data_IF_937488622344
#
_entry.id   IF_937488622344
#
_cell.length_a   1.000
_cell.length_b   1.000
_cell.length_c   1.000
_cell.angle_alpha   90.00
_cell.angle_beta   90.00
_cell.angle_gamma   90.00
#
_symmetry.space_group_name_H-M   'P 1'
#
loop_
_entity.id
_entity.type
_entity.pdbx_description
1 polymer ?
#
# COMPACT_ATOMS: atom_id res chain seq x y z
N UNK A 1 2.43 -34.65 15.34
CA UNK A 1 1.27 -36.34 15.41
C UNK A 1 0.08 -35.82 14.35
N UNK A 2 0.65 -36.23 12.67
CA UNK A 2 -0.12 -35.69 12.02
C UNK A 2 -1.35 -36.88 12.12
N UNK A 3 -2.58 -36.59 12.48
CA UNK A 3 -3.77 -37.15 12.41
C UNK A 3 -4.25 -37.74 11.26
N UNK A 4 -4.47 -39.22 10.75
CA UNK A 4 -4.91 -39.38 9.30
C UNK A 4 -6.16 -38.93 9.17
N UNK A 5 -6.04 -37.33 8.90
CA UNK A 5 -7.25 -36.77 7.89
C UNK A 5 -7.49 -37.51 6.65
N UNK A 6 -8.38 -38.21 6.84
CA UNK A 6 -9.50 -38.27 5.57
C UNK A 6 -10.44 -37.32 4.88
N UNK A 7 -9.61 -36.02 4.10
CA UNK A 7 -10.06 -34.83 3.27
C UNK A 7 -10.72 -34.89 2.01
N UNK A 8 -11.71 -34.58 2.26
CA UNK A 8 -12.17 -34.49 1.25
C UNK A 8 -13.15 -33.00 0.54
N UNK A 9 -12.24 -32.99 -0.44
CA UNK A 9 -12.41 -31.19 -1.11
C UNK A 9 -13.70 -31.64 -2.15
N UNK A 10 -14.73 -30.84 -1.87
CA UNK A 10 -16.14 -30.84 -3.04
C UNK A 10 -16.14 -28.92 -3.51
N UNK A 11 -16.42 -29.11 -4.71
CA UNK A 11 -16.81 -27.75 -5.28
C UNK A 11 -17.92 -28.07 -5.42
N UNK A 12 -19.02 -26.95 -5.30
CA UNK A 12 -20.01 -27.16 -5.64
C UNK A 12 -20.22 -25.56 -6.78
N UNK A 13 -20.96 -25.73 -7.96
CA UNK A 13 -21.03 -24.32 -8.90
C UNK A 13 -22.46 -24.51 -9.69
N UNK A 14 -22.58 -23.41 -9.96
CA UNK A 14 -23.72 -23.12 -10.56
C UNK A 14 -24.38 -21.48 -10.49
N UNK A 15 -25.66 -21.38 -10.74
CA UNK A 15 -27.02 -20.40 -10.47
C UNK A 15 -26.76 -19.87 -9.02
N UNK A 16 -26.39 -18.88 -8.55
CA UNK A 16 -26.61 -18.69 -7.19
C UNK A 16 -28.16 -18.57 -7.29
N UNK A 17 -28.83 -18.82 -5.54
CA UNK A 17 -29.41 -18.57 -5.11
C UNK A 17 -29.82 -18.86 -3.27
N UNK A 18 -30.57 -18.30 -2.64
CA UNK A 18 -31.11 -18.20 -1.35
C UNK A 18 -30.67 -19.73 -0.89
N UNK A 19 -30.55 -20.16 0.23
CA UNK A 19 -30.43 -21.20 0.55
C UNK A 19 -29.61 -22.55 0.48
N UNK A 20 -28.92 -22.62 -0.74
CA UNK A 20 -27.89 -23.55 -1.31
C UNK A 20 -26.44 -24.02 -0.12
N UNK A 21 -26.29 -23.59 0.38
CA UNK A 21 -25.17 -23.18 1.56
C UNK A 21 -26.03 -24.60 2.92
N UNK A 22 -27.14 -23.70 3.09
CA UNK A 22 -27.70 -24.52 4.01
C UNK A 22 -28.57 -25.89 3.85
N UNK A 23 -28.76 -26.41 2.49
CA UNK A 23 -29.03 -28.13 2.33
C UNK A 23 -27.72 -28.18 2.11
N UNK A 24 -26.55 -27.87 1.61
CA UNK A 24 -25.19 -28.93 1.81
C UNK A 24 -24.78 -29.13 2.90
N UNK A 25 -24.61 -27.80 4.12
CA UNK A 25 -24.35 -28.20 5.20
C UNK A 25 -25.46 -28.89 6.07
N UNK A 26 -26.97 -29.04 6.08
CA UNK A 26 -27.60 -29.95 6.66
C UNK A 26 -27.00 -31.45 6.40
N UNK A 27 -26.80 -31.50 5.27
CA UNK A 27 -26.18 -33.14 4.93
C UNK A 27 -24.72 -33.34 5.40
N UNK A 28 -24.23 -32.47 5.24
CA UNK A 28 -22.92 -32.61 6.37
C UNK A 28 -22.84 -33.39 7.75
N UNK A 29 -24.04 -32.23 8.26
CA UNK A 29 -24.12 -32.46 9.70
C UNK A 29 -25.30 -33.86 10.02
N UNK A 30 -25.51 -34.07 9.11
CA UNK A 30 -26.40 -35.67 9.27
C UNK A 30 -25.50 -36.76 9.24
N UNK A 31 -25.02 -36.40 8.52
CA UNK A 31 -23.10 -37.39 8.91
C UNK A 31 -22.31 -37.39 9.17
N UNK A 32 -22.61 -36.46 10.20
CA UNK A 32 -21.45 -35.80 11.33
C UNK A 32 -20.06 -35.63 10.66
N UNK A 33 -19.88 -35.02 9.70
CA UNK A 33 -19.23 -34.81 9.14
C UNK A 33 -18.73 -32.85 9.72
N UNK A 34 -17.48 -32.56 9.88
CA UNK A 34 -16.51 -31.44 10.49
C UNK A 34 -16.05 -30.65 8.80
N UNK A 35 -16.94 -29.60 8.84
CA UNK A 35 -16.09 -28.49 7.66
C UNK A 35 -15.05 -28.48 8.54
N UNK A 36 -13.32 -28.69 7.84
CA UNK A 36 -12.00 -28.12 7.90
C UNK A 36 -12.16 -26.62 7.11
N UNK A 37 -12.14 -26.28 6.05
CA UNK A 37 -12.44 -24.84 5.57
C UNK A 37 -13.54 -24.76 4.83
N UNK A 38 -14.33 -23.69 4.30
CA UNK A 38 -15.19 -23.36 3.61
C UNK A 38 -14.67 -21.97 2.99
N UNK A 39 -14.25 -21.70 1.58
CA UNK A 39 -14.73 -20.86 0.67
C UNK A 39 -16.23 -20.47 -0.39
N UNK A 40 -17.14 -19.60 -0.46
CA UNK A 40 -17.90 -19.35 -1.17
C UNK A 40 -17.91 -17.81 -1.19
N UNK A 41 -18.10 -17.98 -3.27
CA UNK A 41 -17.46 -16.74 -3.86
C UNK A 41 -18.83 -16.89 -4.66
N UNK A 42 -19.45 -15.20 -5.06
CA UNK A 42 -20.84 -15.14 -6.01
C UNK A 42 -20.33 -14.10 -7.00
N UNK A 43 -20.23 -14.56 -8.43
CA UNK A 43 -19.81 -13.56 -9.80
C UNK A 43 -20.84 -13.40 -10.11
N UNK A 44 -21.87 -12.20 -10.35
CA UNK A 44 -22.40 -11.85 -11.59
C UNK A 44 -23.95 -13.50 -11.66
N UNK A 45 -24.17 -13.38 -10.22
CA UNK A 45 -24.81 -14.69 -10.06
C UNK A 45 -24.61 -15.87 -10.30
N UNK A 46 -23.11 -16.09 -10.09
CA UNK A 46 -22.51 -17.17 -10.38
C UNK A 46 -22.51 -17.90 -9.06
N UNK A 47 -23.19 -18.46 -8.48
CA UNK A 47 -21.84 -19.53 -7.25
C UNK A 47 -20.73 -20.50 -7.53
N UNK A 48 -19.45 -19.94 -7.13
CA UNK A 48 -18.24 -20.71 -6.50
C UNK A 48 -18.75 -21.42 -4.83
N UNK A 49 -18.66 -22.50 -4.55
CA UNK A 49 -18.94 -23.03 -3.06
C UNK A 49 -17.47 -23.99 -2.67
N UNK A 50 -16.71 -23.90 -1.82
CA UNK A 50 -15.39 -24.67 -1.79
C UNK A 50 -15.35 -25.01 -0.86
N UNK A 51 -15.36 -26.57 -0.32
CA UNK A 51 -15.95 -26.74 1.10
C UNK A 51 -14.41 -28.40 1.39
N UNK A 52 -13.36 -27.91 2.11
CA UNK A 52 -12.90 -28.85 2.84
C UNK A 52 -13.52 -30.11 3.53
N UNK A 53 -13.65 -31.20 3.79
CA UNK A 53 -14.57 -31.79 5.01
C UNK A 53 -14.07 -32.90 5.46
N UNK A 54 -13.66 -32.52 6.57
CA UNK A 54 -13.24 -34.10 7.43
C UNK A 54 -14.07 -35.41 8.10
N UNK A 55 -13.76 -36.23 6.77
CA UNK A 55 -14.37 -37.65 6.70
C UNK A 55 -14.08 -38.65 7.90
N UNK A 56 -13.05 -38.40 8.84
CA UNK A 56 -12.63 -38.69 10.18
C UNK A 56 -13.86 -39.48 11.22
N UNK A 57 -14.61 -39.07 11.57
CA UNK A 57 -15.64 -39.15 12.22
C UNK A 57 -16.98 -39.19 11.48
N UNK A 58 -17.04 -39.04 10.15
CA UNK A 58 -18.33 -39.20 9.58
C UNK A 58 -19.05 -40.99 9.86
N UNK A 59 -20.55 -40.60 10.32
CA UNK A 59 -21.23 -41.90 10.78
C UNK A 59 -21.77 -42.84 9.92
N UNK A 60 -21.49 -42.56 8.23
CA UNK A 60 -21.68 -43.35 7.00
C UNK A 60 -20.46 -43.71 6.24
N UNK A 61 -20.12 -44.41 5.70
CA UNK A 61 -19.19 -44.26 4.32
C UNK A 61 -19.46 -43.59 3.49
N UNK A 62 -17.85 -43.04 2.86
CA UNK A 62 -17.35 -41.86 1.97
C UNK A 62 -18.62 -41.59 0.47
N UNK A 63 -18.43 -43.02 0.30
CA UNK A 63 -19.60 -42.92 -0.92
C UNK A 63 -21.06 -42.68 -0.87
N UNK A 64 -21.36 -42.97 0.58
CA UNK A 64 -23.21 -42.64 1.00
C UNK A 64 -23.18 -40.80 1.26
N UNK A 65 -22.02 -40.42 1.91
CA UNK A 65 -21.76 -38.99 1.54
C UNK A 65 -21.75 -38.11 0.43
N UNK A 66 -20.69 -38.78 -0.11
CA UNK A 66 -20.85 -38.50 -2.05
C UNK A 66 -22.02 -38.61 -2.91
N UNK A 67 -22.74 -39.65 -2.52
CA UNK A 67 -23.61 -39.76 -3.55
C UNK A 67 -24.59 -38.75 -3.15
N UNK A 68 -25.03 -38.15 -1.30
CA UNK A 68 -26.11 -37.52 -0.84
C UNK A 68 -25.76 -35.98 -1.38
N UNK A 69 -24.74 -35.48 -1.60
CA UNK A 69 -23.95 -34.33 -1.79
C UNK A 69 -24.19 -34.54 -3.72
N UNK A 70 -23.90 -35.19 -4.57
CA UNK A 70 -24.39 -35.40 -5.54
C UNK A 70 -26.18 -35.54 -6.06
N UNK A 71 -26.71 -36.00 -5.47
CA UNK A 71 -28.40 -35.85 -5.66
C UNK A 71 -28.41 -34.52 -5.22
N UNK A 72 -28.12 -33.92 -4.23
CA UNK A 72 -28.51 -33.20 -3.50
C UNK A 72 -28.14 -31.77 -4.93
N UNK A 73 -27.42 -31.39 -4.97
CA UNK A 73 -26.50 -30.69 -6.06
C UNK A 73 -27.32 -31.00 -7.54
N UNK A 74 -27.86 -32.21 -8.18
CA UNK A 74 -28.75 -32.26 -9.10
C UNK A 74 -30.16 -31.62 -8.48
N UNK A 75 -30.89 -31.90 -7.66
CA UNK A 75 -31.70 -31.06 -6.93
C UNK A 75 -31.87 -30.03 -7.56
N UNK A 76 -30.79 -28.84 -6.96
CA UNK A 76 -30.72 -27.70 -7.61
C UNK A 76 -30.01 -27.30 -8.60
N UNK A 77 -29.64 -28.38 -10.01
CA UNK A 77 -28.98 -28.10 -10.94
C UNK A 77 -27.52 -27.30 -11.04
N UNK A 78 -26.76 -27.60 -9.91
CA UNK A 78 -25.77 -27.36 -9.67
C UNK A 78 -24.58 -28.24 -10.24
N UNK A 79 -23.81 -28.09 -10.57
CA UNK A 79 -22.06 -28.74 -10.91
C UNK A 79 -21.34 -29.40 -9.31
N UNK A 80 -21.22 -30.46 -8.88
CA UNK A 80 -20.49 -30.85 -8.21
C UNK A 80 -19.47 -31.69 -8.52
N UNK A 81 -17.92 -31.12 -8.40
CA UNK A 81 -16.85 -31.84 -8.35
C UNK A 81 -16.39 -32.32 -6.77
N UNK A 82 -15.46 -33.30 -6.77
CA UNK A 82 -14.92 -33.61 -5.47
C UNK A 82 -13.89 -34.24 -5.92
N UNK A 83 -12.53 -34.24 -4.87
CA UNK A 83 -11.11 -34.95 -4.57
C UNK A 83 -10.90 -35.19 -3.55
N UNK A 84 -10.08 -36.51 -3.10
CA UNK A 84 -9.57 -36.88 -2.07
C UNK A 84 -8.27 -35.97 -1.82
N UNK A 85 -8.16 -35.65 -0.74
CA UNK A 85 -6.67 -35.35 -0.26
C UNK A 85 -5.62 -36.36 -0.13
N UNK A 86 -4.59 -36.21 -1.41
CA UNK A 86 -3.40 -37.22 -1.03
C UNK A 86 -2.46 -36.48 0.55
N UNK A 87 -1.92 -37.26 1.20
CA UNK A 87 -0.73 -37.06 2.26
C UNK A 87 -0.02 -36.11 1.36
N UNK A 88 0.31 -36.15 1.02
CA UNK A 88 1.70 -34.74 -0.25
C UNK A 88 0.42 -33.40 -0.29
N UNK A 89 -0.58 -33.44 -0.60
CA UNK A 89 -1.26 -32.23 -0.74
C UNK A 89 -1.55 -31.92 0.34
N UNK A 90 -2.43 -32.48 1.53
CA UNK A 90 -1.54 -31.87 2.70
C UNK A 90 -0.72 -31.28 3.56
N UNK A 91 0.90 -31.93 2.92
CA UNK A 91 1.98 -31.05 3.59
C UNK A 91 2.03 -29.73 2.66
N UNK A 92 1.85 -30.01 1.46
CA UNK A 92 1.51 -28.48 0.53
C UNK A 92 0.78 -27.55 1.53
N UNK A 93 -0.45 -27.87 1.43
CA UNK A 93 -1.25 -26.91 2.58
C UNK A 93 -0.64 -26.46 3.49
N UNK A 94 0.24 -26.89 4.22
CA UNK A 94 0.97 -26.27 5.76
C UNK A 94 1.89 -25.23 5.02
N UNK A 95 2.70 -25.89 4.40
CA UNK A 95 3.89 -24.65 3.35
C UNK A 95 3.50 -23.39 2.92
N UNK A 96 2.93 -22.20 3.47
CA UNK A 96 2.14 -21.25 3.26
C UNK A 96 3.54 -20.08 3.49
N UNK A 97 3.91 -19.22 2.65
CA UNK A 97 4.43 -17.83 2.67
C UNK A 97 3.76 -17.25 1.70
N UNK A 98 2.72 -16.50 2.23
CA UNK A 98 2.10 -15.43 1.22
C UNK A 98 2.39 -14.17 1.28
N UNK A 99 2.30 -13.65 0.18
CA UNK A 99 2.34 -12.16 -0.44
C UNK A 99 0.98 -11.37 -0.93
N UNK A 100 1.21 -10.42 -1.28
CA UNK A 100 0.05 -10.08 -1.54
C UNK A 100 0.69 -9.15 -2.47
N UNK A 101 0.67 -9.17 -4.17
CA UNK A 101 0.83 -8.30 -5.07
C UNK A 101 -0.25 -7.61 -6.11
N UNK A 102 -0.42 -6.08 -5.31
CA UNK A 102 -1.19 -5.17 -5.92
C UNK A 102 -0.68 -4.22 -7.41
N UNK A 103 -1.28 -4.51 -7.95
CA UNK A 103 -1.05 -3.66 -9.12
C UNK A 103 -1.76 -2.85 -9.87
N UNK A 104 -1.44 -1.52 -10.41
CA UNK A 104 -2.80 -0.36 -10.92
C UNK A 104 -3.03 -0.56 -12.64
N UNK A 105 -2.83 -1.95 -13.42
CA UNK A 105 -3.39 -1.90 -14.48
C UNK A 105 -4.58 -2.82 -14.87
N UNK A 106 -4.96 -2.50 -16.08
CA UNK A 106 -5.68 -3.89 -16.86
C UNK A 106 -5.32 -4.78 -17.17
N UNK A 107 -5.87 -6.37 -18.28
CA UNK A 107 -5.56 -7.04 -18.44
C UNK A 107 -4.13 -7.17 -19.15
N UNK A 108 -3.36 -5.99 -19.77
CA UNK A 108 -2.15 -6.37 -20.18
C UNK A 108 -0.77 -7.07 -18.99
N UNK A 109 -1.20 -5.68 -18.09
CA UNK A 109 -0.42 -5.80 -16.83
C UNK A 109 -0.69 -6.74 -16.24
N UNK A 110 -1.80 -7.51 -16.10
CA UNK A 110 -2.01 -9.15 -15.28
C UNK A 110 -1.50 -10.09 -16.11
N UNK A 111 -1.45 -9.96 -17.00
CA UNK A 111 -1.23 -11.19 -17.96
C UNK A 111 0.73 -11.42 -17.87
N UNK A 112 1.37 -10.36 -18.04
CA UNK A 112 2.68 -9.97 -17.46
C UNK A 112 3.26 -10.30 -16.26
N UNK A 113 2.57 -9.42 -15.16
CA UNK A 113 2.55 -10.04 -14.13
C UNK A 113 2.26 -11.32 -13.81
N UNK A 114 1.33 -12.22 -14.08
CA UNK A 114 1.31 -13.58 -14.08
C UNK A 114 2.43 -14.32 -14.61
N UNK A 115 2.61 -14.07 -16.10
CA UNK A 115 3.86 -14.52 -16.45
C UNK A 115 5.57 -14.22 -15.25
N UNK A 116 5.74 -13.80 -14.51
CA UNK A 116 6.85 -13.37 -14.37
C UNK A 116 6.59 -14.20 -12.75
N UNK A 117 5.01 -14.19 -12.18
CA UNK A 117 5.27 -15.19 -11.17
C UNK A 117 5.12 -16.65 -11.43
N UNK A 118 4.88 -17.10 -12.74
CA UNK A 118 4.99 -18.31 -13.22
C UNK A 118 6.51 -18.72 -13.61
N UNK A 119 7.38 -17.93 -13.76
CA UNK A 119 8.81 -18.24 -14.39
C UNK A 119 9.50 -18.66 -12.94
N UNK A 120 8.93 -17.61 -11.80
CA UNK A 120 9.64 -17.93 -10.42
C UNK A 120 8.86 -18.78 -9.73
N UNK A 121 8.02 -19.81 -10.37
CA UNK A 121 7.18 -21.02 -9.48
C UNK A 121 6.20 -20.40 -8.39
N UNK A 122 5.98 -19.23 -8.65
CA UNK A 122 5.39 -18.55 -7.48
C UNK A 122 3.69 -18.78 -8.27
N UNK A 123 2.57 -19.47 -6.54
CA UNK A 123 1.22 -20.00 -7.12
C UNK A 123 0.61 -18.57 -7.03
N UNK A 124 0.05 -18.51 -7.20
CA UNK A 124 -1.51 -17.31 -7.40
C UNK A 124 -2.59 -18.37 -6.62
N UNK A 125 -2.72 -17.52 -4.93
CA UNK A 125 -3.95 -18.06 -4.54
C UNK A 125 -5.25 -17.70 -4.61
N UNK A 126 -5.33 -16.00 -4.77
CA UNK A 126 -6.51 -15.26 -5.00
C UNK A 126 -6.18 -14.28 -5.66
N UNK A 127 -7.14 -13.90 -6.67
CA UNK A 127 -7.47 -12.52 -7.52
C UNK A 127 -8.42 -11.83 -7.33
N UNK A 128 -8.47 -10.69 -6.87
CA UNK A 128 -9.77 -9.99 -6.85
C UNK A 128 -9.32 -8.49 -7.84
N UNK A 129 -10.67 -7.84 -8.14
CA UNK A 129 -10.13 -6.72 -9.13
C UNK A 129 -10.96 -5.54 -8.70
N UNK A 130 -10.52 -4.59 -8.03
CA UNK A 130 -11.68 -2.92 -7.82
C UNK A 130 -11.05 -1.93 -9.15
N UNK A 131 -12.10 -1.58 -9.56
CA UNK A 131 -12.17 -0.46 -10.30
C UNK A 131 -13.19 0.55 -9.86
N UNK A 132 -12.25 1.87 -9.54
CA UNK A 132 -12.10 3.08 -9.41
C UNK A 132 -12.10 4.22 -9.83
N UNK A 133 -13.40 5.20 -10.61
CA UNK A 133 -13.03 6.31 -11.13
C UNK A 133 -12.02 6.03 -12.62
N UNK A 134 -12.01 4.98 -12.93
CA UNK A 134 -11.45 4.85 -14.08
C UNK A 134 -10.02 4.01 -13.71
N UNK A 135 -9.68 4.23 -12.47
CA UNK A 135 -8.29 3.65 -12.18
C UNK A 135 -9.18 1.76 -12.01
N UNK A 136 -8.07 0.86 -12.42
CA UNK A 136 -8.04 -0.55 -11.81
C UNK A 136 -7.30 -0.84 -11.35
N UNK A 137 -7.63 -1.40 -10.02
CA UNK A 137 -6.19 -2.10 -9.36
C UNK A 137 -6.57 -3.54 -9.18
N UNK A 138 -6.24 -4.14 -9.27
CA UNK A 138 -6.24 -5.88 -9.28
C UNK A 138 -5.24 -5.95 -7.95
N UNK A 139 -5.32 -7.03 -7.18
CA UNK A 139 -5.06 -7.45 -5.69
C UNK A 139 -5.35 -9.32 -5.95
N UNK A 140 -3.54 -9.96 -6.15
CA UNK A 140 -3.01 -11.26 -5.86
C UNK A 140 -2.51 -11.85 -5.04
N UNK A 141 -3.39 -12.27 -4.13
CA UNK A 141 -2.67 -13.29 -3.37
C UNK A 141 -1.55 -14.63 -3.55
N UNK A 142 -0.79 -14.81 -3.44
CA UNK A 142 0.63 -14.95 -4.24
C UNK A 142 1.13 -16.07 -2.98
N UNK A 143 1.79 -17.25 -3.16
CA UNK A 143 2.57 -18.25 -2.44
C UNK A 143 3.73 -17.88 -3.05
N UNK A 144 4.63 -17.63 -2.20
CA UNK A 144 6.42 -17.27 -2.67
C UNK A 144 7.21 -18.27 -1.68
N UNK A 145 6.74 -19.74 -1.62
CA UNK A 145 7.19 -20.75 -0.48
C UNK A 145 8.23 -21.18 -1.23
N UNK A 146 8.15 -21.86 -2.45
CA UNK A 146 8.96 -21.56 -3.33
C UNK A 146 10.29 -21.20 -3.86
N UNK A 147 10.12 -20.07 -3.42
CA UNK A 147 11.08 -18.58 -4.32
C UNK A 147 12.55 -18.44 -3.96
N UNK A 148 13.58 -18.65 -4.81
CA UNK A 148 14.79 -18.88 -4.29
C UNK A 148 15.00 -17.30 -3.39
N UNK A 149 14.64 -16.68 -3.90
CA UNK A 149 14.76 -15.32 -3.43
C UNK A 149 13.65 -13.70 -4.10
N UNK A 150 13.02 -13.26 -2.42
CA UNK A 150 12.28 -12.51 -2.89
C UNK A 150 12.26 -11.19 -3.26
N UNK A 151 13.77 -10.94 -2.88
CA UNK A 151 14.28 -9.57 -3.63
C UNK A 151 14.51 -9.72 -4.93
N UNK A 152 14.68 -10.58 -5.56
CA UNK A 152 15.02 -11.30 -6.92
C UNK A 152 13.71 -10.98 -7.72
N UNK A 153 12.75 -11.47 -7.00
CA UNK A 153 10.95 -11.56 -7.67
C UNK A 153 10.50 -9.57 -7.42
N UNK A 154 10.71 -9.80 -6.22
CA UNK A 154 10.52 -8.28 -6.13
C UNK A 154 11.10 -7.28 -7.02
N UNK A 155 12.59 -7.28 -7.60
CA UNK A 155 13.11 -6.44 -8.59
C UNK A 155 12.76 -6.41 -10.22
N UNK A 156 12.53 -7.99 -10.27
CA UNK A 156 11.53 -8.05 -11.80
C UNK A 156 10.06 -7.37 -12.08
N UNK A 157 9.33 -7.70 -10.67
CA UNK A 157 8.07 -7.15 -10.96
C UNK A 157 8.44 -5.11 -10.91
N UNK A 158 9.07 -4.89 -9.85
CA UNK A 158 9.20 -3.40 -10.10
C UNK A 158 10.05 -3.03 -11.39
N UNK A 159 10.63 -3.67 -12.10
CA UNK A 159 11.33 -3.37 -13.57
C UNK A 159 10.45 -3.56 -14.52
N UNK A 160 9.47 -4.40 -14.32
CA UNK A 160 8.16 -4.69 -15.14
C UNK A 160 7.04 -3.22 -15.11
N UNK A 161 6.80 -3.17 -14.09
CA UNK A 161 6.08 -1.88 -13.34
C UNK A 161 6.00 -0.85 -14.02
N UNK A 162 7.61 -0.19 -14.21
CA UNK A 162 8.29 0.83 -14.99
C UNK A 162 8.18 0.77 -16.00
N UNK A 163 8.62 -0.32 -16.64
CA UNK A 163 8.11 -0.35 -18.59
C UNK A 163 7.04 -0.35 -18.68
N UNK A 164 5.78 -0.49 -17.91
CA UNK A 164 4.72 -0.84 -18.24
C UNK A 164 3.84 0.78 -17.60
N UNK A 165 4.96 1.40 -16.98
CA UNK A 165 4.44 2.72 -16.50
C UNK A 165 3.56 2.91 -15.34
N UNK A 166 2.97 1.50 -14.81
CA UNK A 166 1.56 1.88 -13.70
C UNK A 166 2.63 1.16 -12.01
N UNK A 167 1.80 1.70 -11.22
CA UNK A 167 1.91 1.66 -10.16
C UNK A 167 2.10 0.12 -9.66
N UNK A 168 3.24 -0.68 -8.77
CA UNK A 168 3.16 -1.93 -8.44
C UNK A 168 3.23 -1.71 -6.75
N UNK A 169 2.51 -2.79 -5.97
CA UNK A 169 3.22 -3.11 -4.46
C UNK A 169 3.09 -4.55 -4.25
N UNK A 170 4.32 -4.86 -3.55
CA UNK A 170 4.52 -6.32 -2.97
C UNK A 170 4.68 -6.06 -1.23
N UNK A 171 3.88 -6.65 -0.93
CA UNK A 171 3.36 -6.71 0.50
C UNK A 171 3.47 -8.03 1.23
N UNK A 172 4.01 -8.49 2.45
CA UNK A 172 3.64 -9.95 3.03
C UNK A 172 2.35 -9.60 3.53
N UNK A 173 1.88 -10.82 3.50
CA UNK A 173 0.35 -10.96 4.21
C UNK A 173 0.60 -11.24 5.30
N UNK A 174 0.52 -10.20 6.13
CA UNK A 174 0.53 -10.30 7.73
C UNK A 174 -0.82 -9.27 8.19
N UNK A 175 -0.70 -9.26 9.37
CA UNK A 175 -1.67 -9.11 10.55
C UNK A 175 -2.24 -7.54 10.40
N UNK A 176 -0.92 -6.85 10.44
CA UNK A 176 -0.98 -5.07 10.03
C UNK A 176 -1.19 -4.56 9.04
N UNK A 177 -1.00 -5.28 7.76
CA UNK A 177 -1.13 -4.95 6.20
C UNK A 177 -2.54 -4.27 6.26
N UNK A 178 -3.66 -4.75 6.41
CA UNK A 178 -4.55 -3.79 6.40
C UNK A 178 -4.91 -3.21 7.86
N UNK A 179 -4.14 -2.60 8.50
CA UNK A 179 -4.19 -2.69 9.99
C UNK A 179 -3.31 -1.51 10.25
N UNK A 180 -3.04 -0.36 9.41
CA UNK A 180 -2.22 0.81 9.40
C UNK A 180 -2.42 2.09 9.82
N UNK A 181 -1.72 2.72 11.09
CA UNK A 181 -2.59 3.56 12.09
C UNK A 181 -2.12 4.90 11.57
N UNK A 182 -1.13 5.18 11.16
CA UNK A 182 0.18 6.47 11.30
C UNK A 182 0.64 6.42 10.22
N UNK A 183 0.32 7.23 9.43
CA UNK A 183 1.21 7.66 7.72
C UNK A 183 1.76 9.31 8.18
N UNK A 184 3.33 8.94 7.45
CA UNK A 184 4.03 10.39 6.98
C UNK A 184 4.47 10.65 5.71
N UNK A 185 4.03 11.68 5.50
CA UNK A 185 4.46 11.82 3.81
C UNK A 185 5.88 13.11 3.85
N UNK A 186 6.42 12.63 2.95
CA UNK A 186 7.42 13.46 2.68
C UNK A 186 6.54 14.64 2.09
N UNK A 187 7.33 16.19 1.79
CA UNK A 187 6.35 17.38 1.26
C UNK A 187 6.87 17.33 -0.27
N UNK A 188 7.84 18.22 -0.38
CA UNK A 188 8.49 18.47 -1.80
C UNK A 188 8.63 17.19 -2.59
N UNK A 189 7.81 17.47 -3.90
CA UNK A 189 7.81 16.04 -5.08
C UNK A 189 6.56 15.17 -4.49
N UNK A 190 6.54 15.54 -2.91
CA UNK A 190 5.48 14.00 -2.80
C UNK A 190 3.56 14.53 -2.54
N UNK A 191 3.66 15.08 -1.53
CA UNK A 191 2.19 16.03 -1.18
C UNK A 191 1.97 16.94 -2.38
N UNK A 192 2.99 17.57 -2.63
CA UNK A 192 3.06 19.38 -3.50
C UNK A 192 4.28 18.59 -4.65
N UNK A 193 3.53 19.12 -5.73
CA UNK A 193 4.05 18.77 -7.32
C UNK A 193 4.88 19.77 -7.62
N UNK A 194 6.15 20.24 -6.82
CA UNK A 194 7.07 20.88 -6.52
C UNK A 194 8.19 21.03 -6.12
N UNK A 195 9.34 21.39 -5.89
CA UNK A 195 10.80 21.79 -4.95
C UNK A 195 10.43 23.20 -4.72
N UNK A 196 9.87 22.90 -3.17
CA UNK A 196 9.59 24.52 -3.20
C UNK A 196 10.78 25.90 -2.62
N UNK A 197 11.87 25.66 -2.62
CA UNK A 197 13.61 25.82 -2.55
C UNK A 197 13.84 26.45 -3.75
N UNK A 198 13.17 25.67 -5.03
CA UNK A 198 13.51 26.38 -6.11
C UNK A 198 12.48 27.37 -6.53
N UNK A 199 11.44 27.40 -6.08
CA UNK A 199 10.37 29.21 -6.09
C UNK A 199 10.93 29.88 -5.38
N UNK A 200 11.43 29.37 -3.96
CA UNK A 200 12.21 30.61 -3.40
C UNK A 200 13.02 30.90 -4.53
N UNK A 201 14.50 30.36 -4.85
CA UNK A 201 15.11 30.78 -5.48
C UNK A 201 15.13 31.80 -6.57
N UNK A 202 14.06 31.12 -7.24
CA UNK A 202 13.00 31.99 -8.55
C UNK A 202 12.82 33.51 -8.18
N UNK A 203 12.28 33.14 -7.00
CA UNK A 203 11.62 34.82 -6.54
C UNK A 203 12.61 35.53 -5.85
N UNK A 204 13.91 34.70 -5.37
CA UNK A 204 14.64 35.59 -4.90
C UNK A 204 15.86 36.21 -6.01
N UNK A 205 15.47 35.19 -7.80
CA UNK A 205 16.81 35.61 -8.69
C UNK A 205 17.41 34.56 -8.28
N UNK A 206 18.10 33.31 -7.79
CA UNK A 206 19.27 32.77 -7.29
C UNK A 206 19.30 31.41 -7.85
N UNK A 207 17.81 31.55 -9.12
CA UNK A 207 17.81 30.16 -8.95
C UNK A 207 18.90 28.97 -9.84
N UNK A 208 19.74 29.56 -10.60
CA UNK A 208 20.95 28.88 -10.92
C UNK A 208 21.85 28.45 -10.09
N UNK A 209 22.36 29.63 -9.42
CA UNK A 209 23.20 29.30 -7.77
C UNK A 209 22.68 28.16 -6.99
N UNK A 210 21.55 28.17 -6.53
CA UNK A 210 20.75 27.45 -5.77
C UNK A 210 20.78 25.69 -6.42
N UNK A 211 20.27 25.85 -7.86
CA UNK A 211 20.76 24.26 -8.72
C UNK A 211 21.80 24.05 -9.14
N UNK A 212 22.84 24.65 -8.83
CA UNK A 212 24.08 24.44 -8.92
C UNK A 212 24.43 23.69 -7.46
N UNK A 213 24.54 23.90 -6.40
CA UNK A 213 24.48 23.74 -5.25
C UNK A 213 24.36 21.75 -5.06
N UNK A 214 22.42 22.22 -5.77
CA UNK A 214 21.74 21.28 -5.46
C UNK A 214 22.57 19.92 -6.59
N UNK A 215 22.99 19.97 -7.64
CA UNK A 215 23.83 19.35 -8.80
C UNK A 215 24.76 18.87 -7.91
N UNK A 216 25.69 19.74 -7.16
CA UNK A 216 27.17 19.03 -6.50
C UNK A 216 26.34 17.85 -5.28
N UNK A 217 25.93 18.52 -5.00
CA UNK A 217 24.82 17.33 -3.54
C UNK A 217 24.36 16.12 -4.10
N UNK A 218 23.55 15.89 -5.15
CA UNK A 218 23.25 14.81 -5.97
C UNK A 218 24.68 14.03 -6.45
N UNK A 219 25.88 14.84 -6.48
CA UNK A 219 26.88 13.87 -6.80
C UNK A 219 27.97 13.69 -5.32
N UNK A 220 27.33 14.09 -4.58
CA UNK A 220 28.22 13.26 -3.51
C UNK A 220 29.27 14.34 -3.05
N UNK A 221 29.08 15.92 -3.97
CA UNK A 221 30.09 16.55 -3.43
C UNK A 221 29.96 17.46 -1.67
N UNK A 222 28.65 17.50 -1.45
CA UNK A 222 28.56 17.68 -0.56
C UNK A 222 27.28 16.90 0.60
N UNK A 223 27.47 16.93 1.72
CA UNK A 223 26.48 16.14 2.42
C UNK A 223 25.31 17.30 2.51
N UNK A 224 23.92 16.38 2.88
CA UNK A 224 22.61 17.37 2.75
C UNK A 224 22.54 18.70 3.16
N UNK A 225 23.16 18.83 4.76
CA UNK A 225 23.10 19.80 5.46
C UNK A 225 23.63 20.96 5.65
N UNK A 226 25.21 20.58 4.71
CA UNK A 226 26.15 21.87 4.07
C UNK A 226 25.01 22.59 2.66
N UNK A 227 24.65 21.43 2.29
CA UNK A 227 23.76 21.98 0.71
C UNK A 227 22.96 22.56 1.27
N UNK A 228 21.85 22.05 1.99
CA UNK A 228 20.44 23.04 2.64
C UNK A 228 21.66 24.29 3.19
N UNK A 229 22.29 24.66 4.15
CA UNK A 229 23.13 25.98 4.77
C UNK A 229 23.11 26.63 3.56
N UNK A 230 24.04 26.39 2.59
CA UNK A 230 24.25 27.22 1.63
C UNK A 230 23.33 27.89 0.34
N UNK A 231 22.61 26.60 0.31
CA UNK A 231 21.30 27.21 -0.48
C UNK A 231 20.36 28.48 -0.29
N UNK A 232 20.13 28.18 1.34
CA UNK A 232 19.28 28.85 2.43
C UNK A 232 19.81 30.14 2.80
N UNK A 233 21.19 30.02 2.60
CA UNK A 233 22.02 31.53 2.53
C UNK A 233 21.83 32.56 1.66
N UNK A 234 21.78 31.90 0.16
CA UNK A 234 21.48 32.71 -0.95
C UNK A 234 20.42 33.09 -1.18
N UNK A 235 19.14 32.59 -0.43
CA UNK A 235 17.61 33.33 -0.03
C UNK A 235 17.89 34.50 1.09
N UNK A 236 18.81 34.99 1.58
CA UNK A 236 18.75 36.14 2.15
C UNK A 236 18.25 37.31 1.67
N UNK A 237 17.68 37.86 2.84
CA UNK A 237 16.34 39.06 1.48
C UNK A 237 15.23 39.15 1.08
N UNK A 238 15.17 37.64 1.02
CA UNK A 238 13.57 37.19 0.56
C UNK A 238 12.56 37.36 1.37
N UNK A 239 11.34 38.04 1.35
CA UNK A 239 10.67 39.03 1.78
C UNK A 239 9.27 37.82 2.41
N UNK A 240 8.82 38.28 3.37
CA UNK A 240 7.59 37.19 4.04
C UNK A 240 6.43 37.57 2.90
N UNK A 241 6.77 38.70 2.31
CA UNK A 241 5.16 38.76 1.04
C UNK A 241 5.57 37.71 0.06
N UNK A 242 7.01 37.43 -0.54
CA UNK A 242 7.02 36.58 -1.29
C UNK A 242 6.57 34.97 -1.11
N UNK A 243 7.45 35.13 0.12
CA UNK A 243 7.08 33.46 0.61
C UNK A 243 5.70 33.15 1.10
N UNK A 244 4.59 33.84 1.51
CA UNK A 244 3.21 33.79 1.26
C UNK A 244 2.71 33.69 -0.24
N UNK A 245 3.10 34.64 -1.21
CA UNK A 245 2.68 33.98 -2.77
C UNK A 245 3.06 32.77 -2.81
N UNK A 246 4.44 32.35 -2.64
CA UNK A 246 4.97 30.99 -3.02
C UNK A 246 3.84 30.09 -2.24
N UNK A 247 3.75 30.11 -1.15
CA UNK A 247 2.98 29.30 -0.32
C UNK A 247 1.74 29.41 -0.88
N UNK A 248 0.88 30.07 -1.46
CA UNK A 248 -0.47 29.92 -1.55
C UNK A 248 -0.90 29.11 -2.83
N UNK A 249 1.16 29.25 -3.51
CA UNK A 249 0.34 29.18 -4.71
C UNK A 249 0.85 27.92 -5.50
N UNK A 250 1.17 26.83 -4.28
CA UNK A 250 1.73 25.23 -4.08
C UNK A 250 0.82 24.34 -4.37
N UNK A 251 0.93 23.95 -5.76
CA UNK A 251 0.19 23.07 -6.00
C UNK A 251 0.26 21.64 -5.19
N UNK A 252 -1.04 21.16 -4.93
CA UNK A 252 -1.14 19.73 -4.29
C UNK A 252 -0.92 18.40 -5.48
N UNK A 253 -0.41 17.25 -5.19
CA UNK A 253 0.06 16.41 -6.55
C UNK A 253 -1.62 15.72 -6.11
N UNK A 254 -1.75 14.91 -7.60
CA UNK A 254 -3.03 14.72 -7.77
C UNK A 254 -3.61 13.77 -6.81
N UNK A 255 -4.95 13.99 -6.56
CA UNK A 255 -5.46 12.73 -5.25
C UNK A 255 -5.47 13.24 -3.50
N UNK A 256 -4.27 14.16 -3.69
CA UNK A 256 -3.82 14.13 -2.14
C UNK A 256 -5.03 14.34 -1.37
N UNK A 257 -5.75 15.92 -1.87
CA UNK A 257 -6.89 16.23 -1.00
C UNK A 257 -8.11 14.67 -0.34
N UNK A 258 -8.35 13.89 -1.60
CA UNK A 258 -9.49 13.08 -0.90
C UNK A 258 -9.04 12.20 -0.54
N UNK A 259 -7.55 11.34 -0.54
CA UNK A 259 -6.42 10.55 0.74
C UNK A 259 -6.51 10.85 2.04
N UNK A 260 -6.48 12.01 1.99
CA UNK A 260 -6.44 12.63 3.17
C UNK A 260 -7.99 12.75 3.63
N UNK A 261 -9.01 13.39 3.40
CA UNK A 261 -10.17 13.45 3.84
C UNK A 261 -10.64 11.96 4.30
N UNK A 262 -10.32 11.37 3.16
CA UNK A 262 -10.45 9.69 3.40
C UNK A 262 -9.97 8.66 4.70
N UNK A 263 -8.77 9.03 4.79
CA UNK A 263 -7.85 8.81 6.17
C UNK A 263 -7.98 9.27 7.46
N UNK A 264 -8.42 10.62 7.01
CA UNK A 264 -8.79 11.50 8.11
C UNK A 264 -10.27 10.87 8.95
N UNK A 265 -10.99 10.86 7.88
CA UNK A 265 -12.49 9.97 7.85
C UNK A 265 -12.45 8.54 9.19
N UNK A 266 -11.73 7.83 8.58
CA UNK A 266 -11.20 6.61 8.88
C UNK A 266 -10.57 6.73 10.42
N UNK A 267 -9.92 7.53 10.89
CA UNK A 267 -9.37 7.79 12.31
C UNK A 267 -7.69 7.38 12.26
N UNK A 268 -6.86 8.10 10.79
CA UNK A 268 -5.74 7.54 10.74
C UNK A 268 -5.10 9.24 11.17
N UNK A 269 -3.97 8.83 11.90
CA UNK A 269 -2.75 10.04 12.08
C UNK A 269 -2.40 10.46 10.78
N UNK A 270 -1.62 11.61 10.68
CA UNK A 270 -1.31 11.60 9.59
C UNK A 270 0.15 12.97 9.72
N UNK A 271 1.24 13.33 9.46
CA UNK A 271 2.14 13.19 9.72
C UNK A 271 3.06 13.83 8.53
N UNK A 272 3.64 15.12 8.13
CA UNK A 272 4.19 15.69 7.25
C UNK A 272 6.27 15.70 8.15
N UNK A 273 6.79 15.23 7.20
CA UNK A 273 8.30 15.17 7.56
C UNK A 273 9.00 15.79 6.63
N UNK A 274 9.64 16.97 6.42
CA UNK A 274 9.87 17.14 5.07
C UNK A 274 11.31 18.14 5.36
N UNK A 275 12.44 17.74 4.46
CA UNK A 275 13.67 18.36 4.41
C UNK A 275 13.63 19.92 4.34
N UNK A 276 12.39 20.70 3.66
CA UNK A 276 11.94 22.31 3.17
C UNK A 276 11.70 22.35 4.42
N UNK A 277 10.58 23.69 5.04
CA UNK A 277 10.87 24.29 5.28
C UNK A 277 9.14 24.47 6.34
N UNK A 278 9.67 24.78 7.62
CA UNK A 278 8.21 24.73 8.67
C UNK A 278 7.36 26.08 8.49
N UNK A 279 7.69 27.42 7.69
CA UNK A 279 6.84 28.00 7.18
C UNK A 279 5.71 27.62 5.92
N UNK A 280 6.03 26.69 5.29
CA UNK A 280 5.40 25.67 4.29
C UNK A 280 4.75 24.68 4.88
N UNK A 281 5.29 23.97 5.83
CA UNK A 281 5.07 22.47 6.31
C UNK A 281 3.90 22.65 7.12
N UNK A 282 3.98 23.74 8.31
CA UNK A 282 2.90 23.86 8.83
C UNK A 282 1.60 24.81 8.44
N UNK A 283 1.94 25.75 7.12
CA UNK A 283 0.70 25.61 5.88
C UNK A 283 -0.05 24.38 5.62
N UNK A 284 0.41 23.41 5.61
CA UNK A 284 -0.16 22.31 4.65
C UNK A 284 -0.69 21.27 5.58
N UNK A 285 -0.12 21.39 7.08
CA UNK A 285 -0.80 20.87 8.28
C UNK A 285 -1.77 21.35 8.17
N UNK A 286 -1.90 22.62 8.75
CA UNK A 286 -3.06 23.81 8.75
C UNK A 286 -4.35 23.16 7.58
N UNK A 287 -4.07 23.40 6.67
CA UNK A 287 -4.91 23.63 5.18
C UNK A 287 -5.65 21.65 5.13
N UNK A 288 -4.75 20.77 5.39
CA UNK A 288 -5.14 19.48 4.86
C UNK A 288 -5.27 18.95 5.94
N UNK A 289 -5.34 19.44 7.25
CA UNK A 289 -5.65 18.90 8.45
C UNK A 289 -4.79 17.72 9.08
N UNK A 290 -3.42 17.62 8.77
CA UNK A 290 -2.11 16.56 9.77
C UNK A 290 -2.28 16.98 10.93
N UNK A 291 -1.93 15.64 11.54
CA UNK A 291 -1.80 15.82 13.07
C UNK A 291 -0.29 16.46 13.68
N UNK A 292 0.55 15.96 12.74
CA UNK A 292 2.05 16.62 12.63
C UNK A 292 2.87 17.16 11.72
N UNK A 293 3.94 18.16 11.59
CA UNK A 293 4.39 18.38 11.19
C UNK A 293 5.92 18.84 11.36
N UNK A 294 7.11 18.16 10.85
CA UNK A 294 8.31 18.09 11.14
C UNK A 294 9.09 18.96 9.49
N UNK A 295 9.98 19.67 10.09
CA UNK A 295 10.69 20.40 8.91
C UNK A 295 11.78 21.37 9.41
N UNK A 296 12.91 22.20 8.44
CA UNK A 296 14.03 22.99 8.73
C UNK A 296 13.42 24.31 9.12
N UNK A 297 13.38 24.70 10.14
CA UNK A 297 13.44 25.82 10.73
C UNK A 297 13.90 27.09 9.69
N UNK A 298 13.17 28.17 9.33
CA UNK A 298 13.79 29.24 8.79
C UNK A 298 13.89 30.41 9.71
N UNK A 299 14.97 31.10 9.86
CA UNK A 299 14.78 32.55 10.90
C UNK A 299 14.44 33.49 9.46
N UNK A 300 13.70 34.81 10.12
CA UNK A 300 12.98 35.41 9.74
C UNK A 300 13.18 36.32 10.49
N UNK A 301 13.93 37.84 10.31
CA UNK A 301 14.04 39.36 10.71
C UNK A 301 13.57 40.11 9.81
N UNK A 302 12.91 41.07 10.82
CA UNK A 302 11.74 42.27 10.25
C UNK A 302 11.08 42.29 8.94
N UNK A 303 10.46 40.47 8.51
CA UNK A 303 9.76 40.44 7.77
C UNK A 303 10.53 40.02 6.59
N UNK A 304 12.14 39.43 7.26
CA UNK A 304 12.81 39.23 5.70
C UNK A 304 13.69 37.69 6.50
N UNK A 305 13.83 36.80 5.09
CA UNK A 305 14.91 35.45 5.47
C UNK A 305 16.00 36.70 5.86
N UNK A 306 16.88 35.47 6.79
CA UNK A 306 17.81 36.13 7.11
C UNK A 306 19.51 35.38 6.53
N UNK A 307 18.49 33.94 6.13
CA UNK A 307 19.73 33.38 5.16
C UNK A 307 20.19 31.91 6.43
N UNK A 308 19.42 32.01 7.57
CA UNK A 308 19.53 31.04 8.63
C UNK A 308 18.80 30.08 8.49
N UNK A 309 19.25 28.80 8.75
CA UNK A 309 18.02 27.58 9.13
C UNK A 309 18.67 27.40 10.99
N UNK A 310 17.70 27.49 11.90
CA UNK A 310 17.36 27.16 12.72
C UNK A 310 17.38 26.01 13.59
N UNK A 311 18.07 25.60 14.60
CA UNK A 311 18.54 23.91 15.29
C UNK A 311 18.99 23.40 14.65
N UNK A 312 18.44 22.03 14.63
CA UNK A 312 19.72 21.10 13.72
C UNK A 312 18.24 20.45 12.47
N UNK A 313 19.46 20.31 11.24
CA UNK A 313 18.56 19.79 10.27
C UNK A 313 18.13 18.62 9.95
N UNK A 314 16.76 18.64 9.58
CA UNK A 314 16.09 17.75 9.07
C UNK A 314 16.79 16.40 7.94
N UNK A 315 17.51 15.74 8.31
CA UNK A 315 17.96 14.91 7.38
C UNK A 315 17.14 13.36 7.30
N UNK A 316 17.78 12.67 6.80
CA UNK A 316 17.19 11.28 6.52
C UNK A 316 17.57 11.16 7.73
N UNK A 317 18.43 10.73 9.06
CA UNK A 317 18.29 9.87 9.81
C UNK A 317 17.24 10.79 10.88
N UNK A 318 16.89 12.05 10.61
CA UNK A 318 16.05 12.95 11.53
C UNK A 318 14.50 12.33 10.82
N UNK A 319 13.82 12.35 9.88
CA UNK A 319 13.31 11.78 9.33
C UNK A 319 12.61 10.82 9.91
N UNK A 320 13.38 9.60 10.11
CA UNK A 320 13.58 8.12 10.14
C UNK A 320 13.06 8.39 11.81
N UNK A 321 13.78 9.15 12.62
CA UNK A 321 13.75 9.26 13.76
C UNK A 321 12.26 10.01 14.17
N UNK A 322 11.96 10.84 13.90
CA UNK A 322 10.46 11.83 14.05
C UNK A 322 9.53 10.48 13.52
N UNK A 323 9.22 9.99 12.48
CA UNK A 323 8.47 8.96 12.42
C UNK A 323 8.45 7.31 13.73
N UNK A 324 9.76 7.17 14.34
CA UNK A 324 10.03 6.17 15.65
C UNK A 324 9.55 6.74 16.85
N UNK A 325 9.93 8.14 16.65
CA UNK A 325 9.45 9.01 17.93
C UNK A 325 7.31 8.73 18.46
N UNK A 326 7.53 9.30 16.86
CA UNK A 326 5.54 9.75 17.01
C UNK A 326 4.84 8.52 17.27
N UNK A 327 5.35 7.59 16.66
CA UNK A 327 4.63 6.25 16.49
C UNK A 327 4.71 5.75 18.49
N UNK A 328 6.09 6.23 18.88
CA UNK A 328 6.39 5.50 20.36
C UNK A 328 5.42 6.16 21.04
N UNK A 329 5.23 7.55 20.87
CA UNK A 329 4.30 8.40 21.66
C UNK A 329 3.12 8.62 21.60
N UNK A 330 2.53 7.79 20.69
CA UNK A 330 1.06 7.29 20.35
C UNK A 330 0.63 5.66 20.41
N UNK A 331 1.77 4.75 20.75
CA UNK A 331 1.89 3.66 21.35
C UNK A 331 1.06 2.78 19.92
N UNK A 332 2.01 3.26 18.90
CA UNK A 332 1.70 2.55 17.46
C UNK A 332 2.76 1.66 17.17
N UNK A 333 2.82 0.70 16.34
CA UNK A 333 3.79 -0.06 16.34
C UNK A 333 4.14 0.25 14.95
N UNK A 334 5.75 0.01 15.05
CA UNK A 334 6.43 0.23 12.88
C UNK A 334 5.35 -0.67 12.41
N UNK A 335 5.05 -1.44 12.12
CA UNK A 335 4.15 -2.43 11.59
C UNK A 335 3.05 -1.46 11.30
N UNK A 336 2.13 -0.92 11.71
CA UNK A 336 1.36 -0.05 11.27
C UNK A 336 1.73 1.16 11.14
N UNK A 337 3.25 1.80 10.76
CA UNK A 337 3.05 2.86 9.92
C UNK A 337 3.54 2.57 8.29
N UNK A 338 2.97 3.91 8.25
CA UNK A 338 3.09 4.08 6.20
C UNK A 338 4.23 5.12 6.27
N UNK A 339 4.93 4.98 5.31
CA UNK A 339 5.92 6.58 4.75
C UNK A 339 6.17 6.23 3.26
N UNK A 340 5.89 7.82 2.80
CA UNK A 340 5.37 7.97 1.15
C UNK A 340 6.66 9.21 1.19
N UNK A 341 7.45 8.44 0.33
CA UNK A 341 8.59 9.69 -0.64
C UNK A 341 8.89 9.32 -1.63
N UNK A 342 9.69 10.57 -2.01
CA UNK A 342 10.14 10.67 -3.58
C UNK A 342 11.80 10.34 -4.13
N UNK A 343 12.39 10.81 -2.50
CA UNK A 343 13.96 11.08 -2.83
C UNK A 343 14.80 10.38 -1.60
N UNK A 344 16.06 10.04 -2.23
CA UNK A 344 17.09 9.29 -1.27
C UNK A 344 17.34 10.03 0.00
N UNK A 345 17.23 11.29 0.56
CA UNK A 345 16.38 11.77 1.93
C UNK A 345 15.23 10.84 2.67
N UNK A 346 14.60 10.22 1.94
CA UNK A 346 13.49 9.40 2.33
C UNK A 346 13.68 7.78 2.37
N UNK A 347 14.89 7.33 2.29
CA UNK A 347 15.14 5.91 2.48
C UNK A 347 15.19 5.36 3.80
N UNK A 348 15.85 6.29 4.49
CA UNK A 348 15.82 5.41 5.96
C UNK A 348 14.29 5.52 7.10
N UNK A 349 13.46 6.76 6.51
CA UNK A 349 12.31 6.26 7.23
C UNK A 349 11.23 5.60 5.88
N UNK A 350 11.31 5.66 4.90
CA UNK A 350 10.57 4.52 4.39
C UNK A 350 11.47 2.15 4.81
N UNK A 351 12.72 2.51 5.00
CA UNK A 351 13.13 1.36 5.51
C UNK A 351 12.74 0.44 6.22
N UNK A 352 12.14 0.98 7.59
CA UNK A 352 11.86 1.19 9.12
C UNK A 352 10.00 0.98 9.16
N UNK A 353 9.08 1.43 8.04
CA UNK A 353 8.08 1.82 7.80
C UNK A 353 7.33 0.33 8.03
N UNK A 354 6.01 -0.03 8.09
CA UNK A 354 5.43 -1.32 8.01
C UNK A 354 5.07 -1.63 6.46
N UNK A 355 5.21 -0.03 5.90
CA UNK A 355 4.26 -0.09 4.46
C UNK A 355 5.34 1.06 4.08
N UNK A 356 6.19 1.02 2.90
CA UNK A 356 7.22 1.87 2.40
C UNK A 356 6.60 2.01 0.79
N UNK A 357 6.54 3.43 0.89
CA UNK A 357 5.75 3.81 -0.93
C UNK A 357 6.61 4.84 -1.32
N UNK A 358 7.27 4.60 -2.45
CA UNK A 358 7.86 4.99 -3.30
C UNK A 358 7.24 5.81 -4.43
N UNK A 359 6.60 7.20 -4.12
CA UNK A 359 5.77 7.92 -4.87
C UNK A 359 6.57 8.48 -6.02
N UNK A 360 6.35 8.72 -6.99
CA UNK A 360 7.26 9.23 -8.60
C UNK A 360 8.64 9.15 -8.26
N UNK A 361 9.00 8.41 -7.62
CA UNK A 361 10.57 8.03 -6.83
C UNK A 361 11.51 8.42 -8.27
N UNK A 362 12.51 9.03 -7.73
CA UNK A 362 14.12 8.84 -8.20
C UNK A 362 14.72 7.69 -8.37
N UNK A 363 15.67 7.38 -9.02
CA UNK A 363 16.45 6.35 -9.08
C UNK A 363 16.87 5.72 -7.64
N UNK A 364 16.69 4.51 -7.76
CA UNK A 364 17.53 3.56 -6.94
C UNK A 364 16.57 4.05 -5.10
N UNK A 365 15.50 4.74 -5.16
CA UNK A 365 14.41 4.57 -3.49
C UNK A 365 13.79 3.03 -3.56
N UNK A 366 13.43 2.55 -4.65
CA UNK A 366 12.59 1.11 -4.57
C UNK A 366 13.04 0.36 -4.37
N UNK A 367 14.37 0.46 -4.18
CA UNK A 367 14.96 -0.97 -3.17
C UNK A 367 14.93 -0.79 -1.48
N UNK A 368 14.45 0.69 -1.22
CA UNK A 368 13.71 0.72 0.07
C UNK A 368 12.07 0.56 0.29
N UNK A 369 11.50 0.36 -0.65
CA UNK A 369 9.98 0.42 -0.62
C UNK A 369 9.73 -0.80 -0.96
N UNK A 370 8.10 -0.92 -0.12
CA UNK A 370 7.41 -2.23 -0.80
C UNK A 370 6.52 -1.82 -2.25
N UNK A 371 6.37 -0.53 -2.57
CA UNK A 371 5.40 -0.20 -3.36
C UNK A 371 6.01 1.05 -4.04
N UNK A 372 5.89 1.15 -5.75
CA UNK A 372 6.41 2.14 -6.39
C UNK A 372 5.39 2.61 -7.31
N UNK A 373 4.64 3.69 -7.07
CA UNK A 373 3.70 4.50 -7.54
C UNK A 373 4.26 5.59 -8.59
N UNK A 374 4.53 5.58 -9.85
CA UNK A 374 4.59 6.07 -10.72
C UNK A 374 3.30 6.29 -11.54
N UNK A 375 3.29 8.17 -11.90
CA UNK A 375 2.27 8.70 -12.66
C UNK A 375 0.78 8.18 -11.86
N UNK A 376 0.91 7.97 -10.53
CA UNK A 376 -0.56 7.22 -10.28
C UNK A 376 -1.25 8.74 -9.25
N UNK A 377 -2.11 8.57 -9.13
CA UNK A 377 -2.98 9.21 -8.36
C UNK A 377 -2.58 9.00 -6.78
N UNK A 378 -2.73 9.84 -5.56
CA UNK A 378 -2.22 9.50 -4.62
C UNK A 378 -3.66 8.60 -3.58
N UNK A 379 -4.44 8.85 -4.43
CA UNK A 379 -5.92 8.07 -3.88
C UNK A 379 -5.27 6.31 -4.18
N UNK A 380 -4.96 5.50 -4.95
CA UNK A 380 -4.36 4.76 -5.12
C UNK A 380 -3.53 4.01 -3.79
N UNK A 381 -3.11 4.80 -3.01
CA UNK A 381 -2.77 4.49 -1.31
C UNK A 381 -3.97 3.54 -0.33
N UNK A 382 -4.96 4.54 -1.33
CA UNK A 382 -6.20 3.70 0.04
C UNK A 382 -6.43 2.79 -0.35
N UNK A 383 -6.59 1.87 -1.84
CA UNK A 383 -6.18 0.66 -2.51
C UNK A 383 -5.27 -0.30 -1.77
N UNK A 384 -3.82 0.25 -1.52
CA UNK A 384 -2.80 -0.33 -1.09
C UNK A 384 -3.17 -0.69 0.58
N UNK A 385 -3.87 0.01 1.06
CA UNK A 385 -3.92 -0.15 2.76
C UNK A 385 -5.20 -0.78 2.59
N UNK A 386 -6.33 -1.32 1.52
CA UNK A 386 -7.55 -2.29 1.86
C UNK A 386 -8.96 -1.20 1.99
N UNK A 387 -8.80 0.11 1.71
CA UNK A 387 -9.81 0.62 2.03
C UNK A 387 -10.83 0.24 1.16
N UNK A 388 -12.24 0.22 1.24
CA UNK A 388 -13.35 -0.32 -0.20
C UNK A 388 -13.73 1.08 -0.29
N UNK A 389 -14.14 0.77 -1.67
CA UNK A 389 -15.03 1.84 -2.72
C UNK A 389 -16.08 3.05 -1.74
N UNK A 390 -16.67 1.42 -1.04
CA UNK A 390 -17.68 2.23 0.11
C UNK A 390 -17.16 3.33 0.91
N UNK A 391 -15.98 2.75 1.66
CA UNK A 391 -15.41 3.79 2.57
C UNK A 391 -14.83 5.37 2.20
N UNK A 392 -14.76 5.25 0.78
CA UNK A 392 -13.55 6.17 0.22
C UNK A 392 -15.03 7.58 -0.08
N UNK A 393 -16.12 6.59 -0.53
CA UNK A 393 -17.50 7.55 -1.02
C UNK A 393 -18.22 7.84 0.21
N UNK A 394 -18.21 7.30 1.18
CA UNK A 394 -18.74 7.71 2.78
C UNK A 394 -17.87 8.97 3.32
N UNK A 395 -16.71 8.65 3.13
CA UNK A 395 -15.68 9.22 3.42
C UNK A 395 -15.93 11.11 2.70
N UNK A 396 -15.76 10.91 1.21
CA UNK A 396 -15.95 11.89 0.48
C UNK A 396 -17.24 12.49 0.81
N UNK A 397 -18.38 12.01 0.84
CA UNK A 397 -19.60 12.33 1.10
C UNK A 397 -20.05 13.00 2.40
N UNK A 398 -19.19 12.53 3.46
CA UNK A 398 -19.14 13.51 4.75
C UNK A 398 -18.47 14.94 4.88
N UNK A 399 -17.85 15.05 3.46
CA UNK A 399 -16.89 16.49 3.45
C UNK A 399 -17.58 17.31 3.87
N UNK A 400 -17.52 18.33 4.89
CA UNK A 400 -18.32 19.69 5.01
C UNK A 400 -17.71 20.57 3.75
N UNK A 401 -18.63 21.35 3.34
CA UNK A 401 -18.04 21.84 2.23
C UNK A 401 -16.63 23.71 3.47
N UNK A 402 -15.66 23.19 2.77
CA UNK A 402 -14.39 24.20 3.47
C UNK A 402 -14.76 25.47 2.87
#
# INVERSE_FOLDING_TARGET
MAKNQNLLMVVVSGKDRPGITARFTRILMNHNIEVVDIEQASLQKLLGLYLVLDLSKASQSQDSVIKDLLFEASQLNLTLNFRLYSPEDMEALSQRNLYVLTHFGGTPALAEFSAILAEENVNIETISSTTHHGSHSVEMTVNVHGVSSIDRLKQQLMVKSRELGIGLGLQKFEAYRKNKRLIFFDMDSTLVDMEVIDEMARSAGVHREVARITEKAMRGEFDFEASLIQRVALLRGLGEKELVQIRDSIPLSPGVQDLVTTLKYLGYKLGIVTGGFDFFADHMKNKLGFDFAYANRLELKDGKLTGKVLGEVVDAARKARFVNQTACDHAILLDQTVCVGDGANDALMLAQAGLAIAYNAKKGLDRFANVALAKSSMTDILHLLGITEEDIRDALACRSPI
#
